data_IF_272914080422
#
_entry.id   IF_272914080422
#
_cell.length_a   1.000
_cell.length_b   1.000
_cell.length_c   1.000
_cell.angle_alpha   90.00
_cell.angle_beta   90.00
_cell.angle_gamma   90.00
#
_symmetry.space_group_name_H-M   'P 1'
#
loop_
_entity.id
_entity.type
_entity.pdbx_description
1 polymer ?
#
# COMPACT_ATOMS: atom_id res chain seq x y z
N UNK A 1 34.16 -13.70 -9.71
CA UNK A 1 32.93 -14.92 -10.15
C UNK A 1 31.52 -14.19 -9.79
N UNK A 2 30.74 -14.17 -10.63
CA UNK A 2 29.28 -13.52 -10.87
C UNK A 2 28.46 -14.55 -10.37
N UNK A 3 27.59 -14.25 -9.16
CA UNK A 3 26.98 -15.36 -8.33
C UNK A 3 25.90 -15.77 -9.72
N UNK A 4 25.85 -17.75 -9.82
CA UNK A 4 25.01 -17.94 -10.96
C UNK A 4 23.66 -17.78 -10.48
N UNK A 5 22.99 -17.49 -11.54
CA UNK A 5 21.74 -17.18 -11.53
C UNK A 5 20.94 -18.68 -10.96
N UNK A 6 20.30 -18.09 -9.72
CA UNK A 6 19.32 -19.13 -9.41
C UNK A 6 18.54 -19.32 -10.07
N UNK A 7 17.73 -20.26 -10.85
CA UNK A 7 17.10 -20.41 -11.58
C UNK A 7 15.92 -20.39 -10.62
N UNK A 8 15.19 -19.43 -10.58
CA UNK A 8 13.76 -19.18 -9.78
C UNK A 8 12.76 -20.52 -9.97
N UNK A 9 12.62 -21.40 -8.98
CA UNK A 9 12.13 -22.39 -8.70
C UNK A 9 10.32 -21.79 -8.64
N UNK A 10 9.47 -22.07 -9.70
CA UNK A 10 8.22 -21.72 -10.05
C UNK A 10 7.37 -23.61 -9.75
N UNK A 11 6.41 -22.75 -8.94
CA UNK A 11 5.44 -24.11 -8.51
C UNK A 11 4.36 -23.88 -9.59
N UNK A 12 4.03 -25.28 -9.77
CA UNK A 12 3.02 -25.60 -10.64
C UNK A 12 1.64 -24.78 -10.45
N UNK A 13 1.32 -23.90 -9.10
CA UNK A 13 -0.02 -23.09 -9.13
C UNK A 13 0.99 -22.19 -9.71
N UNK A 14 1.68 -21.40 -9.58
CA UNK A 14 2.45 -20.12 -9.95
C UNK A 14 2.48 -20.27 -11.50
N UNK A 15 3.01 -21.61 -12.08
CA UNK A 15 2.88 -21.78 -13.31
C UNK A 15 1.84 -21.49 -14.09
N UNK A 16 0.32 -21.90 -13.27
CA UNK A 16 -0.80 -21.96 -13.81
C UNK A 16 -1.48 -20.42 -13.96
N UNK A 17 -0.90 -19.81 -12.81
CA UNK A 17 -1.02 -18.17 -12.71
C UNK A 17 -0.73 -17.31 -14.10
N UNK A 18 0.81 -17.94 -14.39
CA UNK A 18 1.73 -17.13 -15.27
C UNK A 18 1.45 -17.40 -17.00
N UNK A 19 0.82 -18.79 -17.16
CA UNK A 19 0.34 -19.34 -18.37
C UNK A 19 -1.52 -19.38 -18.27
N UNK A 20 -1.99 -18.50 -17.27
CA UNK A 20 -3.32 -18.38 -17.48
C UNK A 20 -3.89 -18.22 -19.08
N UNK A 21 -4.65 -18.32 -19.24
CA UNK A 21 -5.35 -17.64 -20.74
C UNK A 21 -5.80 -15.72 -20.91
N UNK A 22 -4.90 -15.29 -21.77
CA UNK A 22 -4.99 -14.08 -22.17
C UNK A 22 -5.88 -13.21 -22.23
N UNK A 23 -7.33 -13.80 -21.75
CA UNK A 23 -8.39 -13.64 -21.95
C UNK A 23 -9.28 -13.48 -20.70
N UNK A 24 -10.06 -12.15 -20.28
CA UNK A 24 -10.78 -11.95 -18.75
C UNK A 24 -9.98 -11.78 -17.56
N UNK A 25 -10.66 -12.00 -16.60
CA UNK A 25 -9.40 -11.78 -15.28
C UNK A 25 -9.37 -12.70 -14.80
N UNK A 26 -7.72 -12.50 -14.23
CA UNK A 26 -7.47 -13.66 -12.94
C UNK A 26 -7.13 -12.99 -11.59
N UNK A 27 -7.57 -13.65 -10.58
CA UNK A 27 -7.20 -13.01 -9.22
C UNK A 27 -6.40 -13.95 -8.76
N UNK A 28 -5.40 -13.82 -8.12
CA UNK A 28 -3.81 -14.27 -7.75
C UNK A 28 -3.94 -13.59 -6.33
N UNK A 29 -4.84 -14.57 -5.29
CA UNK A 29 -4.84 -14.34 -3.54
C UNK A 29 -3.44 -14.84 -2.93
N UNK A 30 -2.83 -13.76 -2.47
CA UNK A 30 -1.82 -14.60 -1.91
C UNK A 30 -1.14 -13.63 -0.25
N UNK A 31 -0.76 -14.49 0.17
CA UNK A 31 0.21 -14.31 1.19
C UNK A 31 1.23 -13.55 1.20
N UNK A 32 2.27 -12.54 2.42
CA UNK A 32 3.22 -12.13 1.91
C UNK A 32 4.21 -12.94 1.45
N UNK A 33 5.10 -12.81 0.66
CA UNK A 33 6.36 -13.61 -0.16
C UNK A 33 5.91 -14.75 -1.33
N UNK A 34 4.40 -14.81 -1.02
CA UNK A 34 4.22 -16.33 -2.10
C UNK A 34 4.01 -15.60 -3.50
N UNK A 35 5.21 -15.12 -3.95
CA UNK A 35 6.13 -14.50 -5.53
C UNK A 35 4.29 -13.85 -6.18
N UNK A 36 3.53 -13.26 -5.72
CA UNK A 36 2.94 -12.33 -6.47
C UNK A 36 3.20 -11.55 -7.87
N UNK A 37 4.21 -10.93 -7.00
CA UNK A 37 4.97 -10.19 -7.97
C UNK A 37 6.34 -10.54 -8.92
N UNK A 38 6.36 -11.60 -9.01
CA UNK A 38 7.35 -12.90 -9.19
C UNK A 38 6.24 -13.15 -10.97
N UNK A 39 5.05 -13.69 -10.40
CA UNK A 39 3.76 -13.98 -10.91
C UNK A 39 3.87 -13.13 -11.97
N UNK A 40 3.52 -11.54 -11.89
CA UNK A 40 3.03 -10.88 -12.56
C UNK A 40 4.62 -10.44 -13.44
N UNK A 41 5.47 -10.52 -13.07
CA UNK A 41 6.53 -10.25 -13.89
C UNK A 41 6.58 -11.56 -15.08
N UNK A 42 6.69 -12.43 -14.47
CA UNK A 42 6.56 -13.70 -15.45
C UNK A 42 5.82 -14.26 -16.46
N UNK A 43 4.49 -13.25 -15.94
CA UNK A 43 3.19 -13.31 -16.92
C UNK A 43 3.41 -11.99 -17.71
N UNK A 44 3.58 -10.80 -17.64
CA UNK A 44 3.53 -10.10 -18.68
C UNK A 44 5.03 -10.28 -19.43
N UNK A 45 6.05 -11.24 -19.48
CA UNK A 45 6.91 -12.03 -20.32
C UNK A 45 5.96 -13.05 -20.88
N UNK A 46 5.63 -13.73 -20.38
CA UNK A 46 4.71 -14.85 -21.53
C UNK A 46 3.70 -14.09 -21.98
N UNK A 47 2.94 -12.96 -21.78
CA UNK A 47 2.31 -12.55 -22.65
C UNK A 47 3.22 -11.82 -24.00
N UNK A 48 4.46 -11.08 -23.74
CA UNK A 48 5.14 -10.88 -24.48
C UNK A 48 5.55 -11.97 -26.00
N UNK A 49 5.84 -12.97 -24.89
CA UNK A 49 5.99 -13.92 -26.25
C UNK A 49 5.01 -14.38 -26.74
N UNK A 50 3.94 -14.34 -26.78
CA UNK A 50 2.73 -14.72 -26.89
C UNK A 50 2.23 -13.49 -28.37
N UNK A 51 3.25 -12.97 -28.31
CA UNK A 51 3.15 -11.24 -29.30
C UNK A 51 1.93 -10.18 -28.81
N UNK A 52 1.83 -10.22 -27.73
CA UNK A 52 0.68 -9.07 -26.89
C UNK A 52 1.98 -8.05 -26.78
N UNK A 53 1.46 -6.80 -27.04
CA UNK A 53 1.93 -5.72 -27.14
C UNK A 53 1.83 -4.58 -25.99
N UNK A 54 0.69 -4.59 -25.69
CA UNK A 54 0.19 -3.67 -24.89
C UNK A 54 -0.08 -3.68 -23.75
N UNK A 55 1.00 -4.03 -22.76
CA UNK A 55 1.17 -4.54 -21.19
C UNK A 55 1.20 -3.54 -20.33
N UNK A 56 0.09 -3.02 -19.53
CA UNK A 56 0.55 -2.33 -18.08
C UNK A 56 0.59 -3.43 -16.98
N UNK A 57 1.79 -3.01 -16.46
CA UNK A 57 1.80 -2.91 -14.82
C UNK A 57 1.82 -1.97 -13.93
N UNK A 58 0.98 -1.80 -13.10
CA UNK A 58 -0.07 -1.21 -12.12
C UNK A 58 1.09 -1.24 -10.80
N UNK A 59 1.83 -0.31 -10.09
CA UNK A 59 2.35 -0.41 -8.91
C UNK A 59 1.56 0.30 -7.88
N UNK A 60 1.45 0.22 -6.80
CA UNK A 60 0.88 1.16 -5.40
C UNK A 60 1.49 2.32 -5.60
N UNK A 61 2.86 2.59 -5.81
CA UNK A 61 3.58 3.96 -5.11
C UNK A 61 4.61 3.70 -6.57
N UNK A 62 5.71 5.08 -6.26
CA UNK A 62 6.65 5.38 -6.80
C UNK A 62 7.63 4.56 -6.77
N UNK A 63 7.86 4.27 -5.47
CA UNK A 63 8.83 2.95 -5.10
C UNK A 63 8.81 1.63 -5.50
N UNK A 64 7.73 1.49 -5.71
CA UNK A 64 7.44 0.04 -5.91
C UNK A 64 7.47 0.02 -7.55
N UNK A 65 7.18 1.36 -8.32
CA UNK A 65 6.78 1.65 -9.63
C UNK A 65 8.48 0.92 -10.13
N UNK A 66 9.49 2.17 -9.51
CA UNK A 66 11.33 1.87 -9.63
C UNK A 66 11.65 0.72 -9.48
N UNK A 67 10.90 -0.56 -8.70
CA UNK A 67 11.70 -1.73 -8.28
C UNK A 67 11.17 -2.38 -9.36
N UNK A 68 9.89 -2.24 -9.39
CA UNK A 68 9.50 -2.91 -10.66
C UNK A 68 10.15 -2.75 -12.14
N UNK A 69 10.27 -2.15 -12.43
CA UNK A 69 10.98 -1.36 -13.55
C UNK A 69 12.55 -2.23 -13.75
N UNK A 70 12.88 -2.04 -12.81
CA UNK A 70 14.65 -2.03 -12.15
C UNK A 70 14.12 -3.98 -12.77
N UNK A 71 13.50 -4.76 -11.77
CA UNK A 71 12.96 -6.15 -12.12
C UNK A 71 12.82 -6.54 -13.71
N UNK A 72 11.93 -5.83 -14.38
CA UNK A 72 11.42 -6.08 -15.50
C UNK A 72 12.91 -6.33 -16.43
N UNK A 73 13.91 -5.25 -16.59
CA UNK A 73 15.31 -4.69 -17.18
C UNK A 73 15.90 -5.72 -16.66
N UNK A 74 16.08 -5.95 -16.02
CA UNK A 74 16.92 -7.95 -15.26
C UNK A 74 16.31 -8.95 -15.77
N UNK A 75 15.19 -8.86 -15.66
CA UNK A 75 14.36 -9.97 -16.62
C UNK A 75 14.36 -10.12 -17.87
N UNK A 76 15.23 -9.20 -18.83
CA UNK A 76 14.78 -9.54 -19.97
C UNK A 76 13.58 -9.26 -20.80
N UNK A 77 12.54 -8.04 -19.96
CA UNK A 77 11.00 -7.98 -20.66
C UNK A 77 11.66 -6.44 -21.26
N UNK A 78 11.41 -5.94 -22.67
CA UNK A 78 11.76 -5.09 -23.14
C UNK A 78 10.12 -4.61 -23.18
N UNK A 79 10.02 -3.00 -23.08
CA UNK A 79 9.17 -2.30 -23.30
C UNK A 79 7.66 -2.23 -22.73
N UNK A 80 7.72 -2.80 -21.21
CA UNK A 80 6.96 -3.19 -20.32
C UNK A 80 7.12 -1.63 -19.55
N UNK A 81 5.62 -1.42 -19.84
CA UNK A 81 4.94 0.19 -19.00
C UNK A 81 4.50 -0.51 -18.01
N UNK A 82 5.18 0.40 -16.77
CA UNK A 82 5.16 -0.03 -15.64
C UNK A 82 4.89 1.59 -14.77
N UNK A 83 3.96 1.61 -14.22
CA UNK A 83 2.91 2.68 -13.65
C UNK A 83 2.57 3.01 -12.33
N UNK A 84 1.78 3.65 -11.83
CA UNK A 84 1.22 3.89 -10.83
C UNK A 84 -0.14 4.38 -11.29
N UNK A 85 -1.18 3.90 -10.82
CA UNK A 85 -3.01 4.10 -11.71
C UNK A 85 -2.86 5.79 -12.03
N UNK A 86 -2.84 6.62 -10.73
CA UNK A 86 -2.74 8.11 -10.86
C UNK A 86 -1.62 8.63 -12.42
N UNK A 87 -0.74 8.10 -12.12
CA UNK A 87 0.19 8.41 -13.64
C UNK A 87 -0.09 8.42 -15.15
N UNK A 88 -0.46 7.00 -14.86
CA UNK A 88 -0.95 6.58 -15.80
C UNK A 88 -2.54 7.11 -16.47
N UNK A 89 -3.07 7.09 -15.65
CA UNK A 89 -4.57 7.65 -15.61
C UNK A 89 -4.45 9.03 -16.61
N UNK A 90 -3.75 10.47 -15.38
CA UNK A 90 -3.14 11.48 -15.53
C UNK A 90 -2.65 11.68 -17.18
N UNK A 91 -1.66 10.87 -17.60
CA UNK A 91 -1.33 10.73 -19.39
C UNK A 91 -2.55 10.27 -19.93
N UNK A 92 -3.20 9.61 -20.11
CA UNK A 92 -4.44 9.02 -20.33
C UNK A 92 -5.51 10.47 -20.76
N UNK A 93 -6.03 10.82 -19.59
CA UNK A 93 -6.47 12.40 -19.34
C UNK A 93 -5.81 13.32 -20.69
N UNK A 94 -4.81 13.40 -20.46
CA UNK A 94 -4.02 14.52 -21.30
C UNK A 94 -3.82 13.92 -22.59
N UNK A 95 -3.53 12.84 -23.10
CA UNK A 95 -3.79 12.39 -24.78
C UNK A 95 -4.96 12.68 -24.99
N UNK A 96 -6.30 12.74 -24.47
CA UNK A 96 -7.43 13.13 -24.71
C UNK A 96 -7.89 14.81 -24.63
N UNK A 97 -6.93 16.04 -24.01
CA UNK A 97 -6.84 17.31 -23.99
C UNK A 97 -7.86 17.64 -23.02
N UNK A 98 -7.95 16.47 -22.04
CA UNK A 98 -8.71 16.87 -20.75
C UNK A 98 -8.11 17.83 -20.28
N UNK A 99 -8.05 19.19 -20.10
CA UNK A 99 -7.59 20.78 -19.16
C UNK A 99 -8.01 20.19 -18.15
N UNK A 100 -6.89 19.42 -16.67
CA UNK A 100 -6.83 19.07 -15.30
C UNK A 100 -5.13 19.63 -15.22
N UNK A 101 -5.38 20.53 -14.03
CA UNK A 101 -4.14 20.70 -13.32
C UNK A 101 -3.76 19.61 -12.69
N UNK A 102 -2.25 19.57 -12.29
CA UNK A 102 -2.49 17.96 -11.44
C UNK A 102 -2.94 18.29 -10.21
N UNK A 103 -3.49 16.92 -9.79
CA UNK A 103 -4.29 16.77 -8.04
C UNK A 103 -3.82 17.22 -7.88
N UNK A 104 -4.51 17.81 -6.51
CA UNK A 104 -4.52 18.51 -5.29
C UNK A 104 -3.86 17.87 -4.35
N UNK A 105 -2.54 18.72 -3.69
CA UNK A 105 -1.65 18.15 -2.48
C UNK A 105 -2.75 17.78 -1.43
N UNK A 106 -2.46 17.14 -0.37
CA UNK A 106 -3.31 16.96 0.71
C UNK A 106 -3.66 18.07 1.85
N UNK A 107 -2.62 18.99 1.15
CA UNK A 107 -2.93 20.02 2.29
C UNK A 107 -3.73 21.13 1.44
N UNK A 108 -3.81 21.46 0.14
CA UNK A 108 -4.60 22.35 -0.61
C UNK A 108 -6.26 21.67 -0.55
N UNK A 109 -6.43 20.05 -0.55
CA UNK A 109 -7.32 19.38 -0.39
C UNK A 109 -8.06 19.82 0.41
N UNK A 110 -7.64 19.57 2.25
CA UNK A 110 -7.81 19.89 3.56
C UNK A 110 -8.39 21.48 3.25
N UNK A 111 -7.77 22.56 2.38
CA UNK A 111 -7.78 23.99 2.72
C UNK A 111 -9.14 23.76 2.21
N UNK A 112 -9.72 23.05 1.20
CA UNK A 112 -10.93 23.39 -0.12
C UNK A 112 -12.20 22.86 0.89
N UNK A 113 -11.76 21.89 1.66
CA UNK A 113 -13.06 21.05 1.97
C UNK A 113 -13.24 22.19 3.66
N UNK A 114 -12.30 22.27 3.69
CA UNK A 114 -12.70 23.73 5.27
C UNK A 114 -13.49 24.81 4.21
N UNK A 115 -13.09 25.01 3.50
CA UNK A 115 -13.92 26.46 3.02
C UNK A 115 -15.38 25.97 2.69
N UNK A 116 -15.79 24.82 2.02
CA UNK A 116 -16.53 24.32 1.40
C UNK A 116 -17.43 24.09 2.72
N UNK A 117 -17.20 23.52 3.68
CA UNK A 117 -17.85 23.55 4.58
C UNK A 117 -17.99 24.60 5.67
N UNK A 118 -17.51 26.02 5.79
CA UNK A 118 -17.28 27.04 5.95
C UNK A 118 -19.04 27.80 5.19
N UNK A 119 -18.79 27.59 3.88
CA UNK A 119 -19.81 28.07 3.06
C UNK A 119 -21.20 27.49 3.64
N UNK A 120 -21.07 25.89 3.24
CA UNK A 120 -22.46 25.44 4.07
C UNK A 120 -22.62 25.82 4.88
N UNK A 121 -22.01 25.89 6.60
CA UNK A 121 -22.37 26.52 7.18
C UNK A 121 -23.09 27.55 7.53
N UNK A 122 -22.43 28.53 7.03
CA UNK A 122 -22.50 29.80 6.50
C UNK A 122 -24.27 29.87 6.18
N UNK A 123 -24.83 29.15 4.91
CA UNK A 123 -26.28 29.35 4.43
C UNK A 123 -27.19 28.41 5.14
N UNK A 124 -26.42 28.10 5.77
CA UNK A 124 -27.48 26.61 6.89
C UNK A 124 -26.94 27.33 8.87
N UNK A 125 -27.26 28.30 9.01
CA UNK A 125 -26.51 28.89 10.50
C UNK A 125 -27.32 28.09 11.76
N UNK A 126 -28.94 27.78 11.54
CA UNK A 126 -29.67 27.28 12.23
C UNK A 126 -29.57 25.96 12.43
N UNK A 127 -30.03 25.36 10.75
CA UNK A 127 -29.41 24.12 11.05
C UNK A 127 -28.90 22.88 10.88
N UNK A 128 -27.51 23.42 10.67
CA UNK A 128 -26.30 22.87 9.62
C UNK A 128 -25.45 22.12 11.33
N UNK A 129 -25.77 20.83 10.79
CA UNK A 129 -25.51 19.65 12.37
C UNK A 129 -24.30 18.98 11.27
N UNK A 130 -23.53 18.90 12.08
CA UNK A 130 -22.44 17.60 12.12
C UNK A 130 -22.26 16.85 13.37
N UNK A 131 -21.57 15.40 13.41
CA UNK A 131 -21.35 15.25 14.63
C UNK A 131 -20.06 15.67 15.18
N UNK A 132 -19.91 15.60 16.29
CA UNK A 132 -19.17 16.26 17.79
C UNK A 132 -18.06 15.76 16.97
N UNK A 133 -17.10 16.82 17.42
CA UNK A 133 -15.80 16.90 17.26
C UNK A 133 -15.01 17.59 17.83
N UNK A 134 -13.81 17.06 18.63
CA UNK A 134 -12.90 18.00 19.74
C UNK A 134 -12.30 19.30 19.28
N UNK A 135 -11.64 19.22 17.74
CA UNK A 135 -11.18 20.21 17.22
C UNK A 135 -12.02 20.72 15.59
N UNK A 136 -11.74 22.22 15.09
CA UNK A 136 -12.23 22.10 13.63
C UNK A 136 -10.50 21.16 12.86
N UNK A 137 -10.18 20.75 13.08
CA UNK A 137 -9.08 19.75 12.22
C UNK A 137 -9.52 18.59 12.57
N UNK A 138 -9.98 17.93 13.80
CA UNK A 138 -10.59 16.64 13.37
C UNK A 138 -11.82 16.99 12.81
N UNK A 139 -12.54 17.66 12.73
CA UNK A 139 -13.95 17.99 11.67
C UNK A 139 -13.64 17.73 9.96
N UNK A 140 -12.46 18.78 9.56
CA UNK A 140 -12.11 18.98 8.32
C UNK A 140 -11.22 17.85 7.98
N UNK A 141 -10.56 16.91 9.01
CA UNK A 141 -10.28 15.70 8.89
C UNK A 141 -10.78 14.86 8.61
N UNK A 142 -11.76 14.53 9.44
CA UNK A 142 -13.24 13.18 8.98
C UNK A 142 -14.21 13.83 7.48
N UNK A 143 -14.26 14.93 7.33
CA UNK A 143 -14.95 15.54 6.07
C UNK A 143 -14.14 14.71 5.04
N UNK A 144 -12.64 15.27 5.09
CA UNK A 144 -11.53 14.94 3.83
C UNK A 144 -11.70 13.25 3.80
N UNK A 145 -11.76 12.91 5.21
CA UNK A 145 -11.70 11.31 4.88
C UNK A 145 -13.07 10.68 4.18
N UNK A 146 -14.19 11.23 4.63
CA UNK A 146 -15.27 10.86 4.11
C UNK A 146 -15.76 11.00 2.48
N UNK A 147 -15.50 12.65 2.45
CA UNK A 147 -15.17 12.67 0.75
C UNK A 147 -14.31 11.45 0.07
N UNK A 148 -13.32 11.45 0.64
CA UNK A 148 -12.23 10.20 -0.37
C UNK A 148 -12.99 9.04 -0.50
N UNK A 149 -14.00 8.47 0.53
CA UNK A 149 -14.47 7.39 0.95
C UNK A 149 -15.54 7.56 0.05
N UNK A 150 -16.86 8.61 -0.21
CA UNK A 150 -17.76 8.64 -0.87
C UNK A 150 -17.63 8.76 -2.59
N UNK A 151 -15.81 9.02 -2.98
CA UNK A 151 -15.41 9.48 -4.60
C UNK A 151 -14.56 8.07 -4.58
N UNK A 152 -14.31 6.77 -3.47
CA UNK A 152 -13.50 5.79 -3.58
C UNK A 152 -14.57 5.07 -4.17
N UNK A 153 -15.87 4.82 -3.62
CA UNK A 153 -16.80 4.26 -3.75
C UNK A 153 -18.06 4.58 -5.24
N UNK A 154 -17.45 5.66 -6.01
CA UNK A 154 -18.31 5.99 -7.04
C UNK A 154 -19.87 6.42 -5.86
N UNK A 155 -19.96 7.44 -4.98
CA UNK A 155 -21.35 8.11 -4.12
C UNK A 155 -20.93 8.97 -4.59
N UNK A 156 -21.72 9.55 -5.63
CA UNK A 156 -21.88 10.65 -6.64
C UNK A 156 -23.63 11.20 -6.20
N UNK A 157 -24.54 10.83 -5.03
CA UNK A 157 -25.65 11.32 -5.09
C UNK A 157 -26.45 10.99 -3.43
N UNK A 158 -26.89 12.15 -3.21
CA UNK A 158 -27.37 11.78 -2.18
C UNK A 158 -28.10 10.31 -1.97
N UNK A 159 -29.11 10.20 -2.26
CA UNK A 159 -29.68 9.08 -1.71
C UNK A 159 -28.79 7.64 -1.79
N UNK A 160 -27.73 7.55 -2.98
CA UNK A 160 -26.21 6.73 -2.45
C UNK A 160 -25.70 6.35 -1.18
N UNK A 161 -25.94 8.00 -1.04
CA UNK A 161 -25.11 8.20 0.41
C UNK A 161 -25.58 7.60 1.47
N UNK A 162 -27.34 7.77 1.07
CA UNK A 162 -28.03 7.52 2.41
C UNK A 162 -28.32 5.82 2.86
N UNK A 163 -28.28 5.63 1.23
CA UNK A 163 -28.57 3.87 1.23
C UNK A 163 -27.04 2.90 1.59
N UNK A 164 -25.86 3.66 1.87
CA UNK A 164 -24.79 3.26 1.92
C UNK A 164 -24.14 2.86 3.53
N UNK A 165 -24.41 1.34 3.70
CA UNK A 165 -23.70 1.46 4.74
C UNK A 165 -22.23 1.76 5.08
N UNK A 166 -22.22 2.38 6.28
CA UNK A 166 -20.51 2.89 6.75
C UNK A 166 -20.05 1.66 7.34
N UNK A 167 -20.43 0.46 7.33
CA UNK A 167 -19.70 -0.64 7.90
C UNK A 167 -18.22 -0.56 7.36
N UNK A 168 -17.37 -0.97 8.38
CA UNK A 168 -16.09 -0.81 7.95
C UNK A 168 -15.33 0.44 7.18
N UNK A 169 -16.20 1.87 7.27
CA UNK A 169 -15.14 2.82 7.20
C UNK A 169 -14.24 3.03 7.92
N UNK A 170 -14.85 2.87 9.47
CA UNK A 170 -13.16 2.87 10.28
C UNK A 170 -13.24 4.79 11.01
N UNK A 171 -14.63 4.80 11.40
CA UNK A 171 -15.11 5.75 11.79
C UNK A 171 -15.65 5.71 13.44
N UNK A 172 -15.17 6.02 14.23
CA UNK A 172 -16.55 5.81 16.15
C UNK A 172 -17.31 6.74 15.53
N UNK A 173 -17.14 7.71 15.01
CA UNK A 173 -17.99 9.13 14.62
C UNK A 173 -19.43 8.50 14.45
N UNK A 174 -20.44 8.42 14.74
CA UNK A 174 -21.96 8.17 14.72
C UNK A 174 -22.32 9.14 13.76
N UNK A 175 -22.78 8.88 12.36
CA UNK A 175 -23.32 9.48 11.41
C UNK A 175 -24.38 9.48 11.25
N UNK A 176 -25.37 10.20 11.73
CA UNK A 176 -27.04 9.80 11.42
C UNK A 176 -27.10 10.11 9.94
N UNK A 177 -29.23 9.90 10.11
CA UNK A 177 -29.40 10.53 8.41
C UNK A 177 -29.20 12.05 8.34
N UNK A 178 -29.44 12.99 9.25
CA UNK A 178 -28.91 14.25 9.59
C UNK A 178 -27.84 14.65 9.14
N UNK A 179 -26.72 13.86 10.19
CA UNK A 179 -25.48 13.99 9.56
C UNK A 179 -24.74 14.21 8.09
N UNK A 180 -25.49 12.54 7.43
CA UNK A 180 -25.54 12.53 5.98
C UNK A 180 -26.02 13.46 5.36
N UNK A 181 -27.02 13.67 5.20
CA UNK A 181 -27.31 15.25 4.08
C UNK A 181 -26.21 16.29 4.68
N UNK A 182 -25.67 17.13 5.48
CA UNK A 182 -24.98 17.89 5.41
C UNK A 182 -23.68 17.71 4.90
N UNK A 183 -23.62 16.38 5.30
CA UNK A 183 -21.81 15.98 5.38
C UNK A 183 -21.68 15.77 3.30
N UNK A 184 -23.21 15.66 2.88
CA UNK A 184 -23.54 15.53 1.38
C UNK A 184 -23.42 17.10 1.15
N UNK A 185 -24.47 18.14 1.35
CA UNK A 185 -23.85 19.38 1.29
C UNK A 185 -22.28 19.97 0.65
N UNK A 186 -21.81 19.49 1.98
CA UNK A 186 -20.06 19.74 1.50
C UNK A 186 -19.53 19.21 0.46
N UNK A 187 -20.08 18.01 0.73
CA UNK A 187 -19.27 17.27 -0.60
C UNK A 187 -19.71 17.45 -1.90
N UNK A 188 -20.79 18.05 -2.00
CA UNK A 188 -21.56 18.88 -3.26
C UNK A 188 -20.37 20.25 -3.37
N UNK A 189 -20.43 20.78 -2.37
CA UNK A 189 -19.88 22.34 -2.48
C UNK A 189 -18.30 22.27 -2.60
N UNK A 190 -17.74 21.32 -2.35
CA UNK A 190 -16.34 21.16 -2.38
C UNK A 190 -16.12 20.46 -4.13
N UNK A 191 -17.33 19.71 -4.48
CA UNK A 191 -16.91 19.50 -6.26
C UNK A 191 -17.30 20.80 -6.87
N UNK A 192 -18.65 21.67 -6.59
CA UNK A 192 -18.39 22.50 -7.30
C UNK A 192 -17.43 23.48 -7.35
N UNK A 193 -16.40 23.58 -6.10
CA UNK A 193 -15.17 25.00 -5.81
C UNK A 193 -14.20 23.96 -7.06
N UNK A 194 -14.19 23.00 -6.91
CA UNK A 194 -13.55 22.58 -7.58
C UNK A 194 -13.34 22.23 -8.92
N UNK A 195 -14.74 21.75 -9.49
CA UNK A 195 -15.21 22.10 -10.52
C UNK A 195 -14.64 23.58 -11.56
N UNK A 196 -15.49 24.84 -10.41
CA UNK A 196 -14.99 26.17 -11.10
C UNK A 196 -13.90 26.53 -11.04
N UNK A 197 -13.03 25.87 -10.52
CA UNK A 197 -11.42 26.00 -10.57
C UNK A 197 -10.70 25.43 -11.52
N UNK A 198 -11.47 24.47 -12.04
CA UNK A 198 -10.77 23.44 -12.89
C UNK A 198 -9.59 22.37 -11.90
N UNK A 199 -10.03 22.39 -11.41
CA UNK A 199 -9.00 21.76 -10.12
C UNK A 199 -9.79 19.93 -10.10
N UNK A 200 -8.93 19.28 -9.89
CA UNK A 200 -9.40 17.72 -9.48
C UNK A 200 -8.65 17.57 -8.24
N UNK A 201 -8.98 16.48 -7.64
CA UNK A 201 -8.21 15.56 -6.60
C UNK A 201 -7.73 13.97 -7.39
N UNK A 202 -7.00 13.51 -6.50
CA UNK A 202 -6.54 12.09 -6.47
C UNK A 202 -7.85 10.76 -7.16
N UNK A 203 -8.81 11.12 -6.16
CA UNK A 203 -10.21 10.44 -6.46
C UNK A 203 -10.60 10.50 -7.44
N UNK A 204 -10.78 12.05 -8.18
CA UNK A 204 -11.34 12.68 -9.59
C UNK A 204 -10.68 11.97 -10.81
N UNK A 205 -9.13 11.90 -10.56
CA UNK A 205 -9.03 10.96 -11.98
C UNK A 205 -9.68 9.75 -12.02
N UNK A 206 -9.90 8.54 -10.84
CA UNK A 206 -10.28 7.67 -11.55
C UNK A 206 -12.24 8.12 -12.05
N UNK A 207 -12.52 8.96 -11.47
CA UNK A 207 -14.00 9.65 -11.83
C UNK A 207 -14.42 10.12 -13.03
N UNK A 208 -13.25 10.67 -13.03
CA UNK A 208 -13.12 11.50 -15.07
C UNK A 208 -12.55 10.69 -15.87
N UNK A 209 -11.92 9.66 -15.66
CA UNK A 209 -11.65 8.71 -16.67
C UNK A 209 -12.66 7.40 -17.01
N UNK A 210 -13.52 7.24 -16.14
CA UNK A 210 -14.94 6.41 -16.06
C UNK A 210 -16.04 7.32 -16.85
N UNK A 211 -15.91 8.50 -16.31
CA UNK A 211 -17.08 9.54 -17.26
C UNK A 211 -16.45 9.55 -18.83
N UNK A 212 -15.32 9.43 -19.26
CA UNK A 212 -14.78 10.15 -20.33
C UNK A 212 -14.76 8.63 -20.87
N UNK A 213 -14.96 7.57 -20.70
CA UNK A 213 -14.57 5.99 -21.13
C UNK A 213 -15.22 6.01 -22.77
N UNK A 214 -15.58 6.64 -22.86
CA UNK A 214 -16.43 6.51 -24.41
C UNK A 214 -15.67 7.52 -25.51
N UNK A 215 -14.90 8.07 -25.02
CA UNK A 215 -14.33 9.05 -25.84
C UNK A 215 -12.83 8.82 -25.69
N UNK A 216 -12.27 7.98 -25.07
CA UNK A 216 -11.01 7.68 -25.16
C UNK A 216 -10.46 6.60 -26.25
N UNK A 217 -9.75 7.29 -27.48
CA UNK A 217 -9.51 5.90 -28.16
C UNK A 217 -8.83 4.82 -27.36
N UNK A 218 -9.24 3.66 -28.35
CA UNK A 218 -9.01 2.14 -27.70
C UNK A 218 -7.36 1.75 -28.56
N UNK A 219 -6.62 2.76 -29.15
CA UNK A 219 -5.24 2.58 -29.29
C UNK A 219 -4.47 3.05 -27.93
N UNK A 220 -5.02 3.86 -27.38
CA UNK A 220 -4.60 4.36 -25.89
C UNK A 220 -4.52 3.68 -25.02
N UNK A 221 -5.80 2.33 -24.79
CA UNK A 221 -5.27 1.58 -23.84
C UNK A 221 -4.79 0.24 -24.05
N UNK A 222 -4.57 -0.22 -22.58
CA UNK A 222 -3.79 -1.55 -22.81
C UNK A 222 -4.09 -2.95 -23.29
N UNK A 223 -3.94 -3.91 -23.93
CA UNK A 223 -4.28 -5.16 -23.93
C UNK A 223 -4.68 -5.63 -23.09
N UNK A 224 -3.40 -5.89 -21.55
CA UNK A 224 -3.15 -6.52 -20.53
C UNK A 224 -3.20 -5.64 -19.58
N UNK A 225 -3.55 -5.51 -18.18
CA UNK A 225 -3.46 -4.93 -16.97
C UNK A 225 -3.08 -5.56 -16.18
N UNK A 226 -1.78 -5.87 -15.47
CA UNK A 226 -1.46 -6.56 -14.65
C UNK A 226 -1.27 -5.51 -13.15
N UNK A 227 -1.81 -5.85 -12.10
CA UNK A 227 -2.22 -5.04 -10.78
C UNK A 227 -1.36 -5.82 -9.62
N UNK A 228 -0.33 -4.94 -9.27
CA UNK A 228 0.50 -5.61 -7.66
C UNK A 228 -0.58 -4.61 -6.91
N UNK A 229 -0.39 -5.45 -5.39
CA UNK A 229 -1.08 -4.61 -4.22
C UNK A 229 -2.13 -3.87 -4.98
N UNK A 230 -3.32 -5.04 -5.38
CA UNK A 230 -4.88 -4.25 -5.81
C UNK A 230 -5.45 -4.05 -4.89
N UNK A 231 -5.29 -4.64 -3.18
CA UNK A 231 -6.02 -3.97 -2.23
C UNK A 231 -5.73 -2.49 -1.68
N UNK A 232 -4.89 -2.58 -2.37
CA UNK A 232 -5.00 -0.97 -1.60
C UNK A 232 -5.28 0.00 -3.06
N UNK A 233 -6.16 -0.47 -3.99
CA UNK A 233 -6.71 0.88 -4.85
C UNK A 233 -7.99 0.78 -4.35
N UNK A 234 -9.08 1.98 -4.74
CA UNK A 234 -10.30 2.12 -4.50
C UNK A 234 -11.01 1.39 -5.45
N UNK A 235 -12.19 1.03 -5.21
CA UNK A 235 -13.19 0.31 -5.92
C UNK A 235 -13.31 0.94 -6.77
N UNK A 236 -13.34 2.35 -7.47
CA UNK A 236 -13.68 3.39 -8.75
C UNK A 236 -12.38 2.66 -9.59
N UNK A 237 -11.17 2.90 -8.68
CA UNK A 237 -10.18 2.49 -9.84
C UNK A 237 -9.88 1.13 -10.39
N UNK A 238 -10.39 0.11 -9.77
CA UNK A 238 -10.89 -1.11 -10.24
C UNK A 238 -12.02 -1.34 -11.10
N UNK A 239 -12.59 -0.40 -11.34
CA UNK A 239 -13.37 -0.24 -12.27
C UNK A 239 -13.46 0.06 -13.35
N UNK A 240 -12.52 1.11 -13.61
CA UNK A 240 -11.71 1.84 -14.32
C UNK A 240 -10.91 0.90 -14.66
N UNK A 241 -9.99 0.00 -14.85
CA UNK A 241 -8.74 -0.53 -14.83
C UNK A 241 -10.13 -2.19 -15.46
N UNK A 242 -11.08 -2.43 -15.18
CA UNK A 242 -11.73 -3.68 -15.59
C UNK A 242 -12.08 -2.73 -17.16
N UNK A 243 -12.77 -1.69 -17.07
CA UNK A 243 -13.01 -1.21 -17.85
C UNK A 243 -12.07 -1.33 -19.38
N UNK A 244 -11.21 -0.54 -18.53
CA UNK A 244 -9.98 -0.08 -19.87
C UNK A 244 -8.96 -1.76 -20.12
N UNK A 245 -9.22 -2.85 -19.55
CA UNK A 245 -8.46 -3.80 -20.17
C UNK A 245 -9.28 -4.10 -21.32
N UNK A 246 -8.49 -4.28 -22.43
CA UNK A 246 -9.34 -4.24 -23.83
C UNK A 246 -9.31 -6.34 -23.48
N UNK A 247 -7.85 -6.87 -23.48
CA UNK A 247 -8.58 -8.01 -23.09
C UNK A 247 -7.97 -9.25 -21.92
N UNK A 248 -7.29 -8.35 -20.96
CA UNK A 248 -6.93 -9.55 -19.58
C UNK A 248 -6.76 -8.50 -18.54
N UNK A 249 -7.12 -8.60 -17.29
CA UNK A 249 -7.17 -8.05 -15.77
C UNK A 249 -6.33 -9.08 -15.02
N UNK A 250 -5.34 -9.13 -14.48
CA UNK A 250 -4.71 -9.93 -14.08
C UNK A 250 -4.31 -9.15 -12.38
N UNK A 251 -4.83 -9.71 -11.27
CA UNK A 251 -5.00 -8.94 -10.04
C UNK A 251 -4.09 -9.73 -9.12
N UNK A 252 -3.31 -8.94 -8.09
CA UNK A 252 -2.55 -9.54 -7.19
C UNK A 252 -2.58 -8.61 -6.02
N UNK A 253 -3.46 -9.64 -5.19
CA UNK A 253 -3.89 -8.76 -3.81
C UNK A 253 -3.80 -10.04 -2.55
N UNK A 254 -3.49 -9.12 -1.44
CA UNK A 254 -3.25 -9.39 -0.34
C UNK A 254 -3.93 -9.18 0.93
N UNK A 255 -5.19 -9.32 1.61
CA UNK A 255 -6.02 -9.14 2.14
C UNK A 255 -5.14 -8.95 3.70
N UNK A 256 -4.16 -9.77 3.66
CA UNK A 256 -3.30 -9.58 5.38
C UNK A 256 -2.56 -8.11 5.20
N UNK A 257 -2.03 -7.56 4.19
CA UNK A 257 -1.30 -6.70 3.96
C UNK A 257 -2.34 -5.30 3.54
N UNK A 258 -3.33 -5.38 3.63
CA UNK A 258 -4.32 -4.19 3.25
C UNK A 258 -4.15 -3.13 4.82
N UNK A 259 -3.36 -2.11 4.37
CA UNK A 259 -3.37 -0.90 4.70
C UNK A 259 -4.57 -0.15 4.89
N UNK A 260 -5.02 0.19 3.54
CA UNK A 260 -6.01 1.12 3.56
C UNK A 260 -7.75 0.60 3.32
N UNK A 261 -8.65 1.28 4.03
CA UNK A 261 -9.87 0.67 4.23
C UNK A 261 -10.70 0.46 2.96
N UNK A 262 -10.43 -0.23 1.85
CA UNK A 262 -11.09 -0.52 1.22
C UNK A 262 -12.31 -1.23 0.98
N UNK A 263 -13.24 -1.74 1.53
CA UNK A 263 -14.20 -2.60 1.19
C UNK A 263 -15.55 -3.15 -0.15
N UNK A 264 -14.82 -3.58 -0.71
CA UNK A 264 -15.85 -3.98 -1.90
C UNK A 264 -15.71 -5.85 -2.40
N UNK A 265 -17.16 -6.10 -3.14
CA UNK A 265 -16.61 -7.13 -3.91
C UNK A 265 -16.05 -7.12 -5.33
N UNK A 266 -15.57 -8.12 -5.80
CA UNK A 266 -15.40 -8.10 -6.71
C UNK A 266 -15.96 -8.31 -7.83
N UNK A 267 -17.50 -8.60 -7.57
CA UNK A 267 -18.34 -9.40 -8.23
C UNK A 267 -19.10 -7.63 -8.37
N UNK A 268 -19.24 -6.57 -7.47
CA UNK A 268 -20.23 -5.32 -7.63
C UNK A 268 -19.16 -4.80 -8.41
N UNK A 269 -18.15 -4.70 -8.75
CA UNK A 269 -16.95 -3.79 -9.75
C UNK A 269 -17.24 -4.42 -10.91
N UNK A 270 -17.60 -5.36 -11.25
CA UNK A 270 -17.54 -6.01 -12.50
C UNK A 270 -16.84 -6.82 -13.08
N UNK A 271 -15.97 -7.24 -12.03
CA UNK A 271 -14.97 -8.25 -12.17
C UNK A 271 -15.00 -9.53 -12.10
N UNK A 272 -15.21 -10.37 -13.13
CA UNK A 272 -15.42 -11.98 -13.03
C UNK A 272 -14.22 -12.93 -12.44
N UNK A 273 -14.20 -13.12 -11.29
CA UNK A 273 -12.93 -13.97 -10.96
C UNK A 273 -13.67 -15.40 -10.42
N UNK A 274 -14.82 -15.73 -10.90
CA UNK A 274 -14.97 -16.74 -10.55
C UNK A 274 -14.40 -18.31 -10.80
N UNK A 275 -14.90 -19.48 -9.87
CA UNK A 275 -14.13 -20.59 -10.54
C UNK A 275 -12.62 -20.94 -10.76
N UNK A 276 -12.32 -21.40 -11.77
CA UNK A 276 -10.27 -21.24 -12.10
C UNK A 276 -9.76 -19.70 -12.01
N UNK A 277 -10.45 -18.68 -11.99
CA UNK A 277 -10.48 -17.22 -12.42
C UNK A 277 -10.08 -16.92 -11.27
N UNK A 278 -9.31 -17.72 -9.88
CA UNK A 278 -9.40 -16.82 -8.76
C UNK A 278 -7.73 -18.17 -8.33
N UNK A 279 -6.88 -18.30 -8.09
CA UNK A 279 -5.90 -18.83 -7.87
C UNK A 279 -5.45 -18.19 -5.58
N UNK A 280 -5.03 -19.78 -4.79
CA UNK A 280 -5.31 -18.96 -3.72
C UNK A 280 -3.45 -19.22 -3.35
N UNK A 281 -2.45 -18.75 -2.78
CA UNK A 281 -1.07 -18.66 -2.44
C UNK A 281 -0.88 -18.68 -1.22
N UNK A 282 -0.51 -19.64 -0.36
CA UNK A 282 -1.03 -19.81 0.83
C UNK A 282 0.67 -20.03 1.42
N UNK A 283 1.75 -20.33 0.64
CA UNK A 283 2.99 -20.96 1.04
C UNK A 283 4.17 -19.57 0.69
N UNK A 284 4.95 -19.29 1.67
CA UNK A 284 5.53 -18.02 1.47
C UNK A 284 7.08 -18.77 1.18
N UNK A 285 7.66 -18.09 0.31
CA UNK A 285 9.09 -18.23 -0.30
C UNK A 285 9.90 -17.33 0.01
N UNK A 286 9.55 -16.18 0.53
CA UNK A 286 10.82 -15.06 0.98
C UNK A 286 11.24 -15.54 2.15
N UNK A 287 10.69 -15.70 3.39
CA UNK A 287 11.15 -15.19 4.91
C UNK A 287 11.62 -16.44 5.46
N UNK A 288 12.24 -17.00 6.42
CA UNK A 288 12.47 -17.81 7.10
C UNK A 288 11.24 -17.51 7.87
N UNK A 289 11.39 -19.25 8.47
CA UNK A 289 10.13 -19.78 9.43
C UNK A 289 9.90 -18.89 10.63
N UNK A 290 10.66 -18.56 11.02
CA UNK A 290 11.12 -18.11 12.17
C UNK A 290 10.81 -16.47 12.63
N UNK A 291 11.20 -15.89 11.56
CA UNK A 291 10.20 -14.31 11.26
C UNK A 291 8.84 -14.31 11.29
N UNK A 292 8.23 -15.82 9.92
CA UNK A 292 6.68 -15.66 9.55
C UNK A 292 6.32 -15.92 11.14
N UNK A 293 6.52 -16.57 11.93
CA UNK A 293 5.79 -17.39 13.01
C UNK A 293 5.86 -16.43 14.35
N UNK A 294 6.66 -15.12 14.06
CA UNK A 294 6.84 -14.08 14.63
C UNK A 294 5.96 -12.78 14.08
N UNK A 295 5.78 -13.00 12.97
CA UNK A 295 5.23 -12.05 12.27
C UNK A 295 3.42 -12.48 12.64
N UNK A 296 2.99 -14.09 12.18
CA UNK A 296 1.60 -14.28 12.07
C UNK A 296 1.25 -14.35 13.59
N UNK A 297 2.27 -14.55 14.51
CA UNK A 297 1.72 -14.22 15.90
C UNK A 297 1.22 -13.00 16.56
N UNK A 298 1.98 -12.11 16.07
CA UNK A 298 1.43 -10.58 16.72
C UNK A 298 -0.02 -10.38 15.41
N UNK A 299 0.05 -10.61 14.30
CA UNK A 299 -1.44 -10.29 13.46
C UNK A 299 -2.15 -10.81 13.66
N UNK A 300 -2.41 -12.20 13.99
CA UNK A 300 -3.69 -13.36 15.03
C UNK A 300 -4.47 -12.44 15.91
N UNK A 301 -3.22 -11.30 16.54
CA UNK A 301 -4.35 -10.44 17.53
C UNK A 301 -5.27 -9.32 17.05
N UNK A 302 -5.24 -9.31 15.56
CA UNK A 302 -5.69 -8.57 14.60
C UNK A 302 -7.53 -8.73 14.72
N UNK A 303 -8.34 -9.15 15.75
CA UNK A 303 -9.69 -9.77 15.85
C UNK A 303 -10.91 -8.82 14.57
N UNK A 304 -10.23 -8.05 13.48
CA UNK A 304 -10.91 -7.57 12.36
C UNK A 304 -10.45 -7.94 11.33
N UNK A 305 -9.43 -8.64 11.58
CA UNK A 305 -8.46 -9.17 10.32
C UNK A 305 -8.80 -10.65 10.48
N UNK A 306 -8.96 -11.33 11.47
CA UNK A 306 -9.09 -13.38 11.55
C UNK A 306 -10.36 -13.15 11.59
N UNK A 307 -11.84 -12.43 11.52
CA UNK A 307 -12.57 -12.18 11.07
C UNK A 307 -13.53 -11.90 9.79
N UNK A 308 -12.17 -11.92 8.86
CA UNK A 308 -12.24 -11.54 7.39
C UNK A 308 -12.40 -12.60 6.74
N UNK A 309 -13.29 -13.07 5.68
CA UNK A 309 -13.56 -14.32 4.98
C UNK A 309 -12.37 -14.62 4.07
N UNK A 310 -12.16 -13.62 3.19
CA UNK A 310 -10.80 -13.27 2.37
C UNK A 310 -9.16 -13.46 3.10
N UNK A 311 -9.25 -13.02 4.49
CA UNK A 311 -8.15 -13.92 5.07
C UNK A 311 -7.66 -14.94 4.92
N UNK A 312 -6.05 -15.20 4.67
CA UNK A 312 -5.03 -16.21 4.33
C UNK A 312 -3.93 -16.21 5.64
N UNK A 313 -4.71 -17.34 6.13
CA UNK A 313 -3.41 -17.99 7.46
C UNK A 313 -2.34 -17.89 6.54
N UNK A 314 -1.10 -17.61 6.87
CA UNK A 314 0.10 -17.72 6.18
C UNK A 314 0.82 -19.20 6.46
N UNK A 315 0.88 -20.16 5.93
CA UNK A 315 1.21 -21.61 6.13
C UNK A 315 2.91 -20.76 6.52
N UNK A 316 3.92 -21.82 7.70
CA UNK A 316 5.16 -21.68 7.48
C UNK A 316 5.86 -22.02 6.33
N UNK A 317 6.81 -21.50 5.86
CA UNK A 317 8.01 -21.95 5.27
C UNK A 317 8.82 -22.94 5.72
N UNK A 318 9.43 -23.91 4.85
CA UNK A 318 10.48 -24.92 5.24
C UNK A 318 11.79 -24.23 5.47
N UNK A 319 12.10 -23.24 5.28
CA UNK A 319 13.35 -22.26 5.35
C UNK A 319 13.60 -22.14 6.74
N UNK A 320 14.60 -22.18 7.25
CA UNK A 320 14.63 -22.17 8.91
C UNK A 320 15.93 -20.74 9.12
N UNK A 321 15.78 -19.74 9.98
CA UNK A 321 17.19 -18.90 9.75
C UNK A 321 16.80 -18.55 11.45
N UNK A 322 17.93 -17.27 11.88
CA UNK A 322 18.09 -17.00 13.37
C UNK A 322 16.60 -16.62 13.65
N UNK A 323 16.19 -16.77 15.25
CA UNK A 323 14.91 -16.28 16.07
C UNK A 323 15.26 -14.68 15.27
N UNK A 324 14.37 -13.83 14.91
CA UNK A 324 14.07 -12.32 15.20
C UNK A 324 14.68 -11.54 16.83
N UNK A 325 15.44 -10.42 16.47
CA UNK A 325 16.14 -9.82 17.47
C UNK A 325 15.03 -8.59 17.99
N UNK A 326 14.93 -8.75 19.26
CA UNK A 326 14.61 -7.76 19.91
C UNK A 326 15.48 -6.18 20.64
N UNK A 327 16.14 -5.52 20.13
CA UNK A 327 16.99 -4.83 20.44
C UNK A 327 16.38 -3.38 21.27
N UNK A 328 16.45 -3.56 22.63
CA UNK A 328 15.92 -2.27 23.80
C UNK A 328 17.22 -1.18 23.66
N UNK A 329 16.56 0.13 23.62
CA UNK A 329 17.53 1.11 23.98
C UNK A 329 17.56 2.26 24.75
N UNK A 330 17.63 2.60 25.34
CA UNK A 330 17.48 4.08 26.24
C UNK A 330 17.32 5.28 25.59
N UNK A 331 17.92 5.20 24.39
CA UNK A 331 17.75 6.63 23.67
C UNK A 331 18.00 6.05 22.40
N UNK A 332 17.58 7.51 21.55
CA UNK A 332 17.60 7.31 20.29
C UNK A 332 18.90 7.07 19.30
N UNK A 333 20.34 8.14 19.65
CA UNK A 333 21.65 7.90 19.83
C UNK A 333 21.87 6.23 19.86
N UNK A 334 21.66 5.71 21.32
CA UNK A 334 22.38 4.16 21.28
C UNK A 334 21.40 3.61 20.02
N UNK A 335 20.37 3.89 19.97
CA UNK A 335 19.94 2.89 18.84
C UNK A 335 20.29 3.03 17.57
N UNK A 336 20.96 4.61 16.88
CA UNK A 336 21.71 4.40 15.88
C UNK A 336 22.51 3.76 16.19
N UNK A 337 23.50 3.90 16.82
CA UNK A 337 24.59 3.33 17.16
C UNK A 337 24.89 2.02 17.12
N UNK A 338 23.95 1.22 17.58
CA UNK A 338 23.68 -0.21 17.59
C UNK A 338 23.26 -0.58 16.26
N UNK A 339 22.15 0.21 15.73
CA UNK A 339 21.84 -0.74 14.14
C UNK A 339 23.57 -0.41 13.50
N UNK A 340 23.95 0.37 13.35
CA UNK A 340 24.97 0.68 12.51
C UNK A 340 26.66 -0.60 12.70
N UNK A 341 26.57 -0.44 14.00
CA UNK A 341 27.33 -1.74 14.44
C UNK A 341 26.99 -3.39 13.69
N UNK A 342 25.32 -3.23 13.86
CA UNK A 342 24.90 -4.48 13.49
C UNK A 342 24.98 -4.80 11.87
N UNK A 343 24.68 -2.95 11.04
CA UNK A 343 25.16 -3.33 9.36
C UNK A 343 26.52 -3.63 8.95
N UNK A 344 27.56 -3.33 9.94
CA UNK A 344 28.73 -3.31 9.30
C UNK A 344 28.80 -4.60 9.80
N UNK A 345 28.31 -4.72 10.90
CA UNK A 345 28.63 -6.54 10.70
C UNK A 345 28.38 -7.64 9.57
N UNK A 346 26.93 -6.94 9.57
CA UNK A 346 26.07 -8.19 8.15
C UNK A 346 27.36 -7.56 6.71
N UNK A 347 28.01 -6.77 6.77
CA UNK A 347 28.42 -6.11 5.40
C UNK A 347 29.72 -6.56 5.14
N UNK A 348 30.28 -6.50 6.68
CA UNK A 348 31.50 -7.60 6.69
C UNK A 348 31.85 -8.88 5.89
N UNK A 349 30.11 -9.76 6.68
CA UNK A 349 30.44 -11.22 6.39
C UNK A 349 29.45 -11.27 5.03
N UNK A 350 28.89 -10.09 4.34
CA UNK A 350 28.02 -10.48 2.78
C UNK A 350 27.68 -9.19 2.53
N UNK A 351 29.09 -8.86 1.83
CA UNK A 351 28.74 -7.95 1.23
C UNK A 351 27.99 -7.60 -0.04
N UNK A 352 26.49 -8.64 -0.39
CA UNK A 352 26.14 -9.07 -1.42
C UNK A 352 24.74 -8.41 -0.92
N UNK A 353 24.70 -8.60 0.20
CA UNK A 353 23.72 -8.16 1.29
C UNK A 353 22.63 -6.98 0.69
N UNK A 354 21.22 -6.81 0.80
CA UNK A 354 20.53 -5.65 1.01
C UNK A 354 19.51 -5.35 2.25
N UNK A 355 20.18 -4.25 2.92
CA UNK A 355 19.67 -4.71 3.95
C UNK A 355 18.87 -3.16 4.56
N UNK A 356 17.45 -3.80 4.29
CA UNK A 356 16.30 -2.40 4.60
C UNK A 356 16.20 -2.16 5.78
N UNK A 357 16.33 -0.40 6.21
CA UNK A 357 15.85 0.09 7.25
C UNK A 357 14.83 1.13 7.34
N UNK A 358 13.80 0.27 8.06
CA UNK A 358 12.40 0.58 8.09
C UNK A 358 12.36 1.56 9.22
N UNK A 359 11.89 2.89 8.91
CA UNK A 359 11.73 4.14 9.79
C UNK A 359 10.19 4.52 10.04
N UNK A 360 9.49 4.35 11.28
CA UNK A 360 8.22 5.23 11.80
C UNK A 360 8.03 6.29 10.49
N UNK A 361 8.82 7.28 10.39
CA UNK A 361 8.49 8.39 10.02
C UNK A 361 10.12 8.94 9.00
N UNK A 362 10.08 10.01 8.20
CA UNK A 362 11.49 10.19 7.38
C UNK A 362 12.24 11.18 8.11
N UNK A 363 11.41 11.90 9.10
CA UNK A 363 12.53 12.59 9.93
C UNK A 363 13.60 11.36 10.58
N UNK A 364 13.24 10.48 10.79
CA UNK A 364 13.89 9.72 11.70
C UNK A 364 15.01 9.60 10.16
N UNK A 365 14.64 9.15 8.99
CA UNK A 365 15.46 8.77 7.75
C UNK A 365 16.74 9.33 8.06
N UNK A 366 16.60 10.25 8.16
CA UNK A 366 18.13 11.47 7.82
C UNK A 366 19.01 11.20 9.15
N UNK A 367 18.42 11.08 10.03
CA UNK A 367 19.27 10.71 10.82
C UNK A 367 20.41 9.32 11.24
N UNK A 368 19.72 8.34 10.00
CA UNK A 368 20.11 7.25 9.95
C UNK A 368 21.25 7.62 8.84
N UNK A 369 20.73 8.59 7.81
CA UNK A 369 21.49 8.84 6.57
C UNK A 369 22.79 9.54 7.07
N UNK A 370 22.67 10.75 8.00
CA UNK A 370 24.13 11.01 8.48
C UNK A 370 25.03 10.28 9.04
N UNK A 371 24.43 9.25 10.36
CA UNK A 371 25.15 9.15 10.72
C UNK A 371 25.98 7.28 9.93
N UNK A 372 25.23 7.14 8.72
CA UNK A 372 25.86 6.32 7.83
C UNK A 372 27.34 7.17 6.75
N UNK A 373 26.56 8.32 6.43
CA UNK A 373 27.80 8.93 5.77
C UNK A 373 28.71 9.18 6.51
N UNK A 374 28.85 9.59 7.80
CA UNK A 374 29.84 9.59 8.56
C UNK A 374 31.08 8.40 8.59
N UNK A 375 30.36 7.11 8.83
CA UNK A 375 30.77 5.83 9.02
C UNK A 375 31.18 5.07 7.78
N UNK A 376 31.14 6.20 6.29
CA UNK A 376 31.38 5.39 4.98
C UNK A 376 30.80 4.59 4.51
N UNK A 377 29.23 3.89 5.32
CA UNK A 377 28.55 3.18 4.99
C UNK A 377 27.63 3.63 3.81
N UNK A 378 27.89 2.86 2.37
CA UNK A 378 27.09 3.28 1.13
C UNK A 378 25.28 3.31 1.61
N UNK A 379 24.57 4.17 1.66
CA UNK A 379 22.81 4.10 1.72
C UNK A 379 22.28 4.55 0.58
N UNK A 380 21.05 4.40 0.64
CA UNK A 380 20.17 4.68 -0.34
C UNK A 380 18.55 5.20 -0.25
N UNK A 381 18.15 6.30 -0.24
CA UNK A 381 16.68 6.60 0.80
C UNK A 381 15.78 5.72 -0.69
N UNK A 382 14.79 5.27 -0.74
CA UNK A 382 14.43 4.21 -1.27
C UNK A 382 13.41 5.20 -2.11
N UNK A 383 12.74 6.51 -1.39
CA UNK A 383 12.00 7.42 -2.54
C UNK A 383 12.62 8.78 -3.45
N UNK A 384 13.90 8.85 -3.38
CA UNK A 384 14.82 9.33 -4.27
C UNK A 384 14.97 8.94 -5.49
N UNK A 385 15.06 9.52 -6.59
CA UNK A 385 14.72 9.92 -7.96
C UNK A 385 15.96 8.72 -8.84
N UNK A 386 15.79 7.78 -8.97
CA UNK A 386 16.98 7.25 -9.41
C UNK A 386 17.34 6.28 -8.60
N UNK A 387 17.05 5.68 -7.40
CA UNK A 387 17.40 5.29 -6.33
C UNK A 387 17.53 3.76 -7.05
N UNK A 388 19.27 2.95 -6.88
CA UNK A 388 18.98 1.78 -7.34
C UNK A 388 18.47 0.55 -5.87
N UNK A 389 17.37 0.35 -6.19
CA UNK A 389 17.02 -0.84 -5.24
C UNK A 389 16.95 -2.18 -5.08
N UNK A 390 17.56 -2.85 -6.69
CA UNK A 390 18.25 -3.92 -6.07
C UNK A 390 19.85 -4.09 -5.55
N UNK A 391 20.77 -3.37 -6.28
CA UNK A 391 22.22 -3.53 -5.59
C UNK A 391 22.42 -3.34 -4.37
N UNK A 392 23.65 -4.44 -3.54
CA UNK A 392 23.66 -4.76 -2.67
C UNK A 392 23.75 -3.09 -1.80
N UNK A 393 23.63 -3.35 -0.20
CA UNK A 393 23.83 -2.71 0.74
C UNK A 393 22.16 -1.64 1.56
N UNK A 394 22.48 -1.08 1.98
CA UNK A 394 21.76 0.17 3.16
C UNK A 394 20.24 0.94 1.94
N UNK A 395 18.87 0.15 2.03
CA UNK A 395 18.43 0.70 1.92
C UNK A 395 17.11 1.47 2.77
N UNK A 396 17.17 3.01 3.00
CA UNK A 396 16.31 3.81 4.01
C UNK A 396 14.64 3.63 3.47
N UNK A 397 13.78 3.62 4.22
CA UNK A 397 11.92 3.49 3.87
C UNK A 397 11.42 3.83 4.96
N UNK A 398 10.31 4.16 5.22
CA UNK A 398 9.47 4.14 5.50
C UNK A 398 8.31 3.24 5.40
N UNK A 399 7.15 2.70 6.21
CA UNK A 399 6.39 1.51 6.29
C UNK A 399 5.99 1.48 5.10
N UNK A 400 4.80 2.61 4.31
CA UNK A 400 4.22 2.77 3.32
C UNK A 400 5.25 2.31 2.48
N UNK A 401 6.30 3.10 2.37
CA UNK A 401 7.31 3.09 1.03
C UNK A 401 8.13 1.21 0.99
N UNK A 402 8.42 0.67 2.14
CA UNK A 402 9.01 0.15 2.10
C UNK A 402 7.77 -1.54 1.78
N UNK A 403 6.46 -1.37 1.17
CA UNK A 403 5.75 -2.11 0.57
C UNK A 403 5.79 -2.63 -0.91
N UNK A 404 5.49 -3.71 -0.98
CA UNK A 404 6.09 -4.33 -1.82
C UNK A 404 7.98 -4.94 -1.99
N UNK A 405 8.77 -3.81 -1.38
CA UNK A 405 9.87 -4.15 -1.67
C UNK A 405 10.24 -5.70 -0.60
N UNK A 406 11.84 -6.00 -0.64
CA UNK A 406 12.36 -7.02 0.20
C UNK A 406 13.52 -7.04 0.08
N UNK A 407 14.22 -7.17 1.44
CA UNK A 407 15.44 -7.63 1.53
C UNK A 407 15.96 -8.53 2.49
N UNK A 408 17.50 -8.57 2.10
CA UNK A 408 17.85 -9.98 3.08
C UNK A 408 18.22 -9.65 4.41
N UNK A 409 18.21 -8.80 4.98
CA UNK A 409 17.99 -8.23 6.49
C UNK A 409 17.43 -7.43 6.90
N UNK A 410 16.20 -7.22 7.45
CA UNK A 410 15.16 -5.89 7.53
C UNK A 410 15.76 -5.74 9.48
N UNK A 411 15.97 -3.89 9.47
CA UNK A 411 15.82 -3.18 10.46
C UNK A 411 14.30 -2.60 10.65
N UNK A 412 13.83 -2.75 11.92
CA UNK A 412 12.31 -2.08 11.95
C UNK A 412 12.93 -1.19 13.14
N UNK A 413 12.70 0.34 12.80
CA UNK A 413 13.55 0.84 14.14
C UNK A 413 11.95 1.88 14.03
N UNK A 414 12.90 2.53 15.92
CA UNK A 414 12.02 3.36 16.58
C UNK A 414 10.30 2.79 17.08
N UNK A 415 10.54 1.88 17.59
CA UNK A 415 9.25 1.76 17.81
C UNK A 415 9.19 2.39 19.60
N UNK A 416 8.79 3.24 19.22
CA UNK A 416 8.48 4.18 20.39
C UNK A 416 6.70 4.42 20.97
N UNK A 417 6.73 4.50 22.51
CA UNK A 417 5.00 4.79 22.78
C UNK A 417 4.42 6.02 21.77
N UNK A 418 3.88 6.16 21.06
CA UNK A 418 2.85 7.36 20.54
C UNK A 418 3.16 7.36 19.42
N UNK A 419 4.77 6.76 18.68
CA UNK A 419 5.06 6.59 17.74
C UNK A 419 4.80 5.43 16.46
N UNK A 420 4.25 3.80 17.29
CA UNK A 420 3.88 3.18 16.49
C UNK A 420 3.38 2.33 17.95
N UNK A 421 1.85 1.65 18.37
CA UNK A 421 1.00 2.61 16.90
C UNK A 421 0.83 3.82 17.27
N UNK A 422 0.19 4.61 16.43
CA UNK A 422 -0.09 6.13 16.35
C UNK A 422 -1.04 6.59 16.29
N UNK A 423 -2.10 6.58 17.37
CA UNK A 423 -3.01 6.67 17.66
C UNK A 423 -3.81 8.01 17.77
N UNK A 424 -2.74 9.01 17.88
CA UNK A 424 -3.18 10.28 17.95
C UNK A 424 -3.15 11.23 15.87
N UNK A 425 -3.02 10.69 15.17
CA UNK A 425 -2.96 10.86 14.13
C UNK A 425 -4.72 10.60 13.28
N UNK A 426 -5.46 10.39 13.66
CA UNK A 426 -6.65 9.54 13.45
C UNK A 426 -7.71 9.53 14.63
N UNK A 427 -8.03 11.24 15.06
CA UNK A 427 -8.92 11.48 15.70
C UNK A 427 -10.49 11.47 14.91
N UNK A 428 -10.91 11.21 15.49
CA UNK A 428 -12.26 10.89 15.40
C UNK A 428 -12.70 9.10 14.17
N UNK A 429 -11.22 8.26 13.92
CA UNK A 429 -11.62 7.08 14.01
C UNK A 429 -11.92 5.87 14.95
N UNK A 430 -12.33 4.61 14.50
CA UNK A 430 -12.75 4.00 15.57
C UNK A 430 -11.35 3.20 15.91
N UNK A 431 -11.11 3.30 17.27
CA UNK A 431 -9.54 2.69 17.62
C UNK A 431 -9.25 1.78 17.47
N UNK A 432 -10.07 0.69 17.70
CA UNK A 432 -10.20 -0.82 17.07
C UNK A 432 -9.34 -1.15 15.30
N UNK A 433 -9.89 -0.15 14.77
CA UNK A 433 -9.77 0.17 13.22
C UNK A 433 -8.36 0.47 12.90
N UNK A 434 -7.82 1.70 13.89
CA UNK A 434 -6.74 2.42 13.97
C UNK A 434 -5.60 1.16 14.02
N UNK A 435 -6.01 0.72 15.48
CA UNK A 435 -5.08 -0.37 15.68
C UNK A 435 -4.74 -1.25 14.57
N UNK A 436 -5.71 -1.93 14.42
CA UNK A 436 -5.45 -2.85 13.19
C UNK A 436 -4.78 -2.43 12.13
N UNK A 437 -4.91 -1.39 11.40
CA UNK A 437 -4.12 -0.61 10.62
C UNK A 437 -2.98 -0.64 10.93
N UNK A 438 -2.41 0.20 12.26
CA UNK A 438 -1.04 -0.03 12.82
C UNK A 438 -0.43 -1.25 12.74
N UNK A 439 -1.25 -2.18 13.46
CA UNK A 439 -0.96 -3.99 13.40
C UNK A 439 -0.73 -3.89 12.03
N UNK A 440 -1.23 -4.03 10.76
CA UNK A 440 -0.99 -4.17 9.41
C UNK A 440 0.60 -3.47 8.99
N UNK A 441 0.63 -2.30 9.14
CA UNK A 441 1.98 -1.61 9.06
C UNK A 441 3.04 -2.53 9.71
N UNK A 442 3.08 -2.92 10.85
CA UNK A 442 4.11 -3.17 11.17
C UNK A 442 4.45 -4.85 10.81
N UNK A 443 3.19 -5.22 10.59
CA UNK A 443 3.36 -6.63 9.97
C UNK A 443 3.89 -6.78 8.58
N UNK A 444 3.63 -5.71 7.74
CA UNK A 444 4.24 -5.48 6.45
C UNK A 444 5.57 -5.30 6.86
N UNK A 445 6.65 -4.41 7.81
CA UNK A 445 7.60 -4.72 7.61
C UNK A 445 8.38 -5.74 7.99
N UNK A 446 7.81 -6.21 9.15
CA UNK A 446 8.17 -7.77 9.38
C UNK A 446 8.66 -8.90 8.63
N UNK A 447 7.58 -8.46 7.46
CA UNK A 447 7.64 -9.54 6.36
C UNK A 447 8.21 -9.20 4.78
N UNK A 448 9.24 -8.18 5.41
CA UNK A 448 10.06 -7.60 4.06
C UNK A 448 11.53 -7.95 4.18
N UNK A 449 11.82 -8.97 5.61
CA UNK A 449 12.68 -9.50 5.89
C UNK A 449 12.59 -11.24 5.25
N UNK A 450 13.85 -11.33 4.59
CA UNK A 450 14.08 -13.05 3.82
C UNK A 450 14.65 -13.45 4.91
N UNK A 451 16.38 -13.11 5.17
CA UNK A 451 16.74 -13.90 6.33
C UNK A 451 17.29 -13.41 7.73
N UNK A 452 16.77 -12.20 8.20
CA UNK A 452 17.38 -11.65 9.61
C UNK A 452 16.06 -10.40 9.82
N UNK A 453 15.14 -10.67 10.92
CA UNK A 453 15.03 -9.59 11.63
C UNK A 453 15.01 -9.16 12.72
N UNK A 454 16.03 -7.43 12.85
CA UNK A 454 15.78 -6.50 13.91
C UNK A 454 14.98 -5.79 14.26
N UNK A 455 14.36 -5.88 15.14
CA UNK A 455 13.22 -4.71 15.89
C UNK A 455 13.85 -3.88 17.11
N UNK A 456 13.99 -2.45 16.86
CA UNK A 456 14.58 -1.85 17.87
C UNK A 456 13.85 -0.69 18.23
N UNK A 457 13.50 -0.56 19.75
CA UNK A 457 13.06 0.15 20.67
C UNK A 457 13.53 1.33 21.64
N UNK A 458 13.03 2.24 21.21
CA UNK A 458 13.40 3.27 22.37
C UNK A 458 12.53 3.46 23.27
N UNK A 459 12.79 4.11 24.63
CA UNK A 459 12.52 4.08 25.75
C UNK A 459 11.69 5.57 25.92
N UNK A 460 10.24 5.78 26.02
CA UNK A 460 9.23 4.44 26.73
C UNK A 460 8.56 3.86 25.25
N UNK A 461 8.93 2.42 25.80
CA UNK A 461 8.44 1.67 24.25
C UNK A 461 7.23 1.78 23.58
N UNK A 462 6.85 1.02 22.55
CA UNK A 462 6.26 1.22 22.01
C UNK A 462 5.27 -0.10 22.91
N UNK A 463 3.97 -0.37 23.07
CA UNK A 463 2.98 -1.66 23.44
C UNK A 463 3.26 -2.60 22.82
N UNK A 464 3.61 -2.20 21.25
CA UNK A 464 3.43 -3.41 19.93
C UNK A 464 4.47 -4.49 20.40
N UNK A 465 5.81 -3.97 21.37
CA UNK A 465 6.63 -4.98 21.96
C UNK A 465 6.18 -5.56 22.74
N UNK A 466 5.54 -4.98 23.71
CA UNK A 466 4.49 -6.16 24.74
C UNK A 466 3.99 -6.92 24.05
N UNK A 467 3.22 -6.57 22.79
CA UNK A 467 2.31 -7.70 22.13
C UNK A 467 3.01 -8.58 21.44
N UNK A 468 4.25 -8.91 21.63
CA UNK A 468 4.93 -9.96 20.75
C UNK A 468 5.56 -11.40 21.55
N UNK A 469 5.14 -12.15 20.88
CA UNK A 469 5.55 -13.66 21.63
C UNK A 469 6.94 -13.91 21.86
N UNK A 470 7.06 -13.70 23.37
CA UNK A 470 8.72 -13.81 23.67
C UNK A 470 9.16 -14.91 23.70
N UNK A 471 8.82 -15.93 23.19
CA UNK A 471 9.34 -17.14 22.80
C UNK A 471 9.50 -17.34 21.79
N UNK A 472 9.69 -16.05 20.73
CA UNK A 472 9.65 -16.03 19.11
C UNK A 472 11.14 -15.38 19.02
N UNK A 473 11.47 -14.80 19.64
CA UNK A 473 12.54 -13.79 19.53
C UNK A 473 13.66 -13.35 20.44
N UNK A 474 14.92 -12.62 20.42
CA UNK A 474 15.79 -12.99 21.28
C UNK A 474 15.90 -11.39 21.52
N UNK A 475 16.06 -10.97 22.81
CA UNK A 475 16.26 -9.38 23.32
C UNK A 475 17.84 -9.80 23.39
N UNK A 476 18.19 -8.57 23.22
CA UNK A 476 19.76 -7.64 23.06
C UNK A 476 19.54 -6.20 23.66
#
# INVERSE_FOLDING_TARGET
>A
MAPKNKKLTITDIQKKCIEFQPKGSLLVNGIPGSGKTTILIERARYLQKKMEKKILLLAYNRSMTSYLKQLATKSDIDDLAVDTFHSWGINILRSINYRCTYPLSSEDKYEKVRFARNIVRKQNATDFILPKFDSDRSEISFLTQEIDWMKGLNINTLEKYLATSRFGRGSDIRVTKKHKIWIFEVFSKYNAILFKNRLIDFHDVAIVLFEKANIIPKELLPDHILIDEAQDLSAMQLMVLAQFAQKSLTIGADKGQQIYKNRFSWKTLGIDIRGTRTKVLGQTFRSTKEIIQLANSFQQQDELLVKDEEYIEPTLPKRSGPKPTVMLCKTYGEEIKRVIEKVKKIRANDKAATIGLICVKNEKINAFVEAMEEQGIPNVIVNEQGADLLSPGVKLTTYFSAKGLEFDHVFVTNLRKNAMPNLRVYSGEDEKDVLSTERKKFYVAMTRAKLSLTITAVNPYSEFIGNLDKSLYVIE
#
